data_IF_303971452994
#
_entry.id   IF_303971452994
#
_cell.length_a   1.000
_cell.length_b   1.000
_cell.length_c   1.000
_cell.angle_alpha   90.00
_cell.angle_beta   90.00
_cell.angle_gamma   90.00
#
_symmetry.space_group_name_H-M   'P 1'
#
loop_
_entity.id
_entity.type
_entity.pdbx_description
1 polymer ?
#
# COMPACT_ATOMS: atom_id res chain seq x y z
N UNK A 1 7.86 21.49 8.75
CA UNK A 1 7.06 20.88 9.78
C UNK A 1 7.01 19.53 9.84
N UNK A 2 7.70 18.31 10.63
CA UNK A 2 7.94 16.94 11.01
C UNK A 2 6.27 16.84 10.96
N UNK A 3 5.51 15.90 10.20
CA UNK A 3 4.52 15.19 10.49
C UNK A 3 4.61 13.94 11.20
N UNK A 4 4.41 14.00 12.41
CA UNK A 4 4.16 12.47 13.17
C UNK A 4 3.42 11.09 12.52
N UNK A 5 4.26 10.94 11.79
CA UNK A 5 3.52 9.96 10.55
C UNK A 5 2.74 8.68 10.82
N UNK A 6 2.76 8.65 12.09
CA UNK A 6 3.01 7.38 13.48
C UNK A 6 1.29 7.34 13.69
N UNK A 7 0.23 7.10 12.96
CA UNK A 7 -0.80 6.33 13.83
C UNK A 7 -1.11 5.14 13.40
N UNK A 8 -1.59 4.57 14.91
CA UNK A 8 -1.80 3.02 14.86
C UNK A 8 -2.20 2.40 13.81
N UNK A 9 -3.50 3.33 13.94
CA UNK A 9 -4.87 3.10 12.93
C UNK A 9 -4.36 3.88 11.34
N UNK A 10 -4.09 4.48 10.88
CA UNK A 10 -3.45 4.88 9.93
C UNK A 10 -1.85 5.60 9.61
N UNK A 11 -1.37 5.25 8.37
CA UNK A 11 -0.28 5.52 7.96
C UNK A 11 -0.24 6.54 6.67
N UNK A 12 0.47 7.67 6.84
CA UNK A 12 0.47 8.61 5.43
C UNK A 12 1.51 8.06 4.89
N UNK A 13 1.55 8.08 3.58
CA UNK A 13 2.80 8.22 2.63
C UNK A 13 2.55 8.90 1.95
N UNK A 14 3.45 10.07 1.72
CA UNK A 14 3.38 11.16 0.84
C UNK A 14 3.97 10.49 -0.85
N UNK A 15 4.14 11.35 -1.77
CA UNK A 15 4.57 11.34 -3.18
C UNK A 15 5.77 10.29 -3.18
N UNK A 16 5.42 9.20 -4.33
CA UNK A 16 7.01 8.21 -4.06
C UNK A 16 8.17 8.42 -5.24
N UNK A 17 7.56 9.29 -6.11
CA UNK A 17 8.03 9.60 -7.17
C UNK A 17 8.78 8.69 -7.78
N UNK A 18 10.37 8.71 -8.07
CA UNK A 18 11.18 7.67 -8.14
C UNK A 18 11.41 6.40 -7.22
N UNK A 19 11.29 6.40 -6.25
CA UNK A 19 10.76 5.30 -5.49
C UNK A 19 9.83 4.36 -5.81
N UNK A 20 8.70 4.81 -6.46
CA UNK A 20 7.99 3.37 -7.19
C UNK A 20 8.62 3.00 -8.55
N UNK A 21 9.74 3.45 -9.10
CA UNK A 21 10.15 2.21 -9.86
C UNK A 21 11.13 1.21 -9.27
N UNK A 22 10.87 1.20 -7.64
CA UNK A 22 11.12 -0.24 -7.13
C UNK A 22 10.06 -1.46 -7.26
N UNK A 23 9.12 -1.41 -7.41
CA UNK A 23 7.76 -1.72 -6.82
C UNK A 23 7.60 -2.24 -9.00
N UNK A 24 7.42 -3.32 -8.62
CA UNK A 24 7.08 -4.89 -9.69
C UNK A 24 5.41 -4.68 -9.93
N UNK A 25 5.12 -3.93 -10.63
CA UNK A 25 3.79 -4.47 -10.96
C UNK A 25 3.24 -5.52 -11.49
N UNK A 26 4.02 -6.69 -11.99
CA UNK A 26 3.60 -7.44 -12.22
C UNK A 26 3.51 -8.56 -11.41
N UNK A 27 3.94 -8.34 -10.23
CA UNK A 27 3.95 -9.34 -9.31
C UNK A 27 2.87 -8.74 -8.06
N UNK A 28 2.55 -9.53 -7.32
CA UNK A 28 1.76 -9.22 -5.94
C UNK A 28 2.74 -8.39 -4.51
N UNK A 29 2.04 -7.89 -4.28
CA UNK A 29 2.89 -6.32 -3.17
C UNK A 29 3.14 -7.44 -2.07
N UNK A 30 3.02 -8.78 -1.99
CA UNK A 30 3.90 -9.41 -0.87
C UNK A 30 5.01 -9.98 -1.60
N UNK A 31 5.18 -9.92 -2.66
CA UNK A 31 6.18 -10.65 -3.70
C UNK A 31 7.13 -9.23 -4.36
N UNK A 32 7.84 -8.22 -3.92
CA UNK A 32 8.76 -7.51 -4.34
C UNK A 32 9.96 -7.63 -4.15
N UNK A 33 10.77 -8.61 -4.89
CA UNK A 33 12.06 -9.00 -4.55
C UNK A 33 13.01 -7.75 -4.99
N UNK A 34 12.77 -6.79 -6.12
CA UNK A 34 13.56 -5.83 -5.93
C UNK A 34 13.57 -4.48 -5.12
N UNK A 35 12.61 -4.11 -4.54
CA UNK A 35 11.80 -3.98 -3.20
C UNK A 35 12.35 -3.99 -2.38
N UNK A 36 12.51 -5.36 -1.89
CA UNK A 36 13.32 -6.14 -0.82
C UNK A 36 14.41 -5.97 -0.61
N UNK A 37 15.01 -6.11 -1.77
CA UNK A 37 16.27 -6.16 -1.22
C UNK A 37 17.49 -4.56 -1.59
N UNK A 38 16.31 -3.26 -1.66
CA UNK A 38 16.58 -1.82 -2.07
C UNK A 38 17.20 -1.88 -0.43
N UNK A 39 17.73 -0.50 -0.52
CA UNK A 39 18.52 0.03 0.50
C UNK A 39 16.97 0.69 1.81
N UNK A 40 16.88 0.27 2.90
CA UNK A 40 15.27 0.70 3.31
C UNK A 40 15.42 2.12 3.93
N UNK A 41 15.87 3.29 3.09
CA UNK A 41 16.05 4.85 2.79
C UNK A 41 15.26 5.16 1.84
N UNK A 42 15.60 4.23 0.79
CA UNK A 42 15.19 4.53 -0.66
C UNK A 42 14.11 3.31 -1.19
N UNK A 43 13.68 1.85 -0.52
CA UNK A 43 12.95 1.41 -1.30
C UNK A 43 11.44 1.90 -0.97
N UNK A 44 10.25 1.09 -1.16
CA UNK A 44 8.96 1.69 -1.20
C UNK A 44 8.34 1.11 0.51
N UNK A 45 8.04 2.43 1.01
CA UNK A 45 7.36 2.05 2.23
C UNK A 45 6.75 1.25 2.28
N UNK A 46 6.30 0.31 3.93
CA UNK A 46 5.53 -0.64 3.70
C UNK A 46 3.76 -0.28 3.94
N UNK A 47 3.88 1.33 4.50
CA UNK A 47 2.57 1.70 4.05
C UNK A 47 1.91 1.83 3.02
N UNK A 48 2.84 2.06 1.44
CA UNK A 48 2.37 1.79 0.40
C UNK A 48 2.13 0.08 -0.29
N UNK A 49 3.00 -0.99 0.28
CA UNK A 49 2.90 -2.41 0.08
C UNK A 49 1.58 -2.46 0.65
N UNK A 50 1.34 -1.65 1.75
CA UNK A 50 -0.22 -2.50 2.79
C UNK A 50 -1.63 -1.81 1.65
N UNK A 51 -1.10 -0.26 1.32
CA UNK A 51 -2.36 -0.14 -0.09
C UNK A 51 -2.22 -0.68 -0.76
N UNK A 52 -1.42 -1.23 -1.56
CA UNK A 52 -1.28 -1.81 -2.76
C UNK A 52 -1.72 -3.43 -2.57
N UNK A 53 -1.71 -3.73 -1.49
CA UNK A 53 -2.72 -5.00 -0.91
C UNK A 53 -3.78 -4.61 -0.95
N UNK A 54 -4.54 -3.85 -0.16
CA UNK A 54 -5.33 -3.74 -0.12
C UNK A 54 -6.73 -3.50 -1.53
N UNK A 55 -5.77 -2.90 -2.55
CA UNK A 55 -5.93 -2.52 -4.17
C UNK A 55 -6.21 -3.88 -4.69
N UNK A 56 -4.91 -4.87 -4.52
CA UNK A 56 -5.63 -6.02 -5.14
C UNK A 56 -6.67 -6.76 -4.95
N UNK A 57 -6.67 -6.87 -3.46
CA UNK A 57 -8.00 -7.23 -3.09
C UNK A 57 -9.64 -7.01 -3.76
N UNK A 58 -9.79 -5.60 -4.00
CA UNK A 58 -10.65 -4.97 -4.35
C UNK A 58 -10.75 -5.05 -6.26
N UNK A 59 -9.56 -4.27 -6.78
CA UNK A 59 -9.72 -3.65 -8.49
C UNK A 59 -8.92 -5.50 -9.05
N UNK A 60 -8.25 -6.34 -8.29
CA UNK A 60 -7.88 -7.53 -8.88
C UNK A 60 -8.78 -8.68 -8.61
N UNK A 61 -9.03 -8.98 -7.79
CA UNK A 61 -9.83 -10.11 -7.47
C UNK A 61 -11.29 -9.97 -7.52
N UNK A 62 -11.88 -8.51 -6.88
CA UNK A 62 -13.20 -8.45 -6.98
C UNK A 62 -13.95 -8.40 -8.03
N UNK A 63 -12.64 -7.03 -8.49
CA UNK A 63 -13.60 -6.50 -9.67
C UNK A 63 -12.67 -6.99 -11.06
N UNK A 64 -11.72 -7.70 -11.08
CA UNK A 64 -11.37 -8.65 -12.23
C UNK A 64 -10.14 -8.07 -12.83
N UNK A 65 -9.49 -6.89 -12.64
CA UNK A 65 -8.86 -6.11 -13.14
C UNK A 65 -7.45 -6.69 -13.46
N UNK A 66 -6.80 -6.60 -14.98
CA UNK A 66 -5.65 -7.51 -14.56
C UNK A 66 -4.32 -6.74 -13.71
N UNK A 67 -3.80 -7.50 -12.65
CA UNK A 67 -2.72 -6.85 -12.15
C UNK A 67 -1.68 -5.93 -12.15
N UNK A 68 -0.90 -5.62 -13.78
CA UNK A 68 -0.20 -4.93 -13.95
C UNK A 68 -1.25 -3.47 -14.47
N UNK A 69 -2.19 -3.44 -14.26
CA UNK A 69 -3.24 -2.24 -14.74
C UNK A 69 -3.93 -1.67 -12.74
N UNK A 70 -3.44 -2.16 -11.98
CA UNK A 70 -3.22 -1.89 -11.17
C UNK A 70 -2.95 -0.37 -10.40
N UNK A 71 -1.65 -0.35 -10.81
CA UNK A 71 -0.53 0.39 -10.54
C UNK A 71 -0.86 1.11 -11.97
N UNK A 72 -1.09 2.64 -11.56
CA UNK A 72 -1.17 3.99 -12.92
C UNK A 72 -0.26 4.60 -12.86
N UNK A 73 -0.30 5.44 -13.32
CA UNK A 73 0.97 6.58 -13.74
C UNK A 73 1.00 7.93 -12.67
N UNK A 74 -0.63 8.24 -12.12
CA UNK A 74 -0.97 8.63 -10.67
C UNK A 74 -0.25 8.39 -9.83
N UNK A 75 -0.12 7.42 -9.01
CA UNK A 75 0.40 6.44 -8.37
C UNK A 75 1.91 7.13 -7.69
N UNK A 76 2.93 7.51 -8.55
CA UNK A 76 3.83 8.04 -8.19
C UNK A 76 3.65 9.50 -7.57
N UNK A 77 2.84 10.18 -7.66
CA UNK A 77 2.68 11.61 -7.68
C UNK A 77 1.70 12.34 -6.20
N UNK A 78 1.17 10.97 -6.00
CA UNK A 78 -0.30 10.40 -5.53
C UNK A 78 0.05 10.21 -3.55
N UNK A 79 -0.95 11.06 -2.80
CA UNK A 79 -0.33 11.06 -1.67
C UNK A 79 -1.50 9.79 -1.26
N UNK A 80 -1.28 8.94 -0.12
CA UNK A 80 -1.82 7.69 0.13
C UNK A 80 -2.22 7.93 1.64
N UNK A 81 -3.36 7.28 1.66
CA UNK A 81 -3.63 6.89 3.44
C UNK A 81 -3.95 5.43 3.84
N UNK A 82 -2.90 4.62 4.36
CA UNK A 82 -3.94 2.98 4.84
C UNK A 82 -4.42 2.95 6.12
N UNK A 83 -5.46 2.80 5.97
CA UNK A 83 -6.45 2.34 7.33
C UNK A 83 -6.12 0.97 7.68
N UNK A 84 -6.16 0.33 8.94
CA UNK A 84 -5.48 -1.04 9.74
C UNK A 84 -6.60 -0.61 10.88
N UNK A 85 -7.27 -2.24 10.77
CA UNK A 85 -7.76 -2.38 12.15
C UNK A 85 -6.96 -3.52 13.07
N UNK A 86 -6.80 -3.41 14.48
CA UNK A 86 -5.92 -3.67 14.75
C UNK A 86 -7.21 -5.29 15.86
N UNK A 87 -6.41 -6.33 15.88
CA UNK A 87 -7.53 -7.74 15.98
C UNK A 87 -6.34 -8.09 16.90
N UNK A 88 -6.89 -8.31 18.12
CA UNK A 88 -6.36 -9.41 19.36
C UNK A 88 -5.82 -10.12 19.03
N UNK A 89 -4.61 -10.71 18.88
CA UNK A 89 -3.58 -11.21 18.65
C UNK A 89 -4.59 -13.03 19.10
N UNK A 90 -5.15 -13.41 19.81
CA UNK A 90 -6.06 -14.49 20.45
C UNK A 90 -6.95 -14.76 19.86
N UNK A 91 -7.54 -13.54 18.74
CA UNK A 91 -9.14 -14.27 17.95
C UNK A 91 -8.65 -14.33 16.08
N UNK A 92 -7.13 -14.60 16.14
CA UNK A 92 -6.58 -14.92 15.04
C UNK A 92 -6.86 -16.41 15.32
N UNK A 93 -7.24 -16.84 13.53
CA UNK A 93 -6.85 -18.59 13.72
C UNK A 93 -5.48 -18.83 13.40
N UNK A 94 -5.50 -19.80 13.88
CA UNK A 94 -4.32 -20.72 13.74
C UNK A 94 -3.21 -20.76 12.62
N UNK A 95 -4.24 -20.99 11.55
CA UNK A 95 -3.49 -20.50 10.14
C UNK A 95 -2.76 -19.17 9.77
N UNK A 96 -3.31 -18.02 9.98
CA UNK A 96 -2.93 -16.65 10.45
C UNK A 96 -1.81 -16.31 10.84
N UNK A 97 -1.81 -17.12 12.04
CA UNK A 97 -0.73 -16.99 13.27
C UNK A 97 0.56 -17.64 12.56
N UNK A 98 0.45 -18.56 11.47
CA UNK A 98 1.61 -19.07 10.94
C UNK A 98 2.54 -18.26 10.13
N UNK A 99 1.88 -17.39 8.96
CA UNK A 99 1.95 -16.08 8.36
C UNK A 99 2.91 -14.95 8.58
N UNK A 100 2.15 -14.89 10.04
CA UNK A 100 3.18 -13.41 10.77
C UNK A 100 4.35 -13.62 11.29
N UNK A 101 4.29 -15.23 11.83
CA UNK A 101 5.95 -15.74 12.40
C UNK A 101 6.42 -15.46 11.75
N UNK A 102 6.63 -15.90 10.21
CA UNK A 102 7.78 -15.88 9.08
C UNK A 102 7.98 -14.42 8.75
N UNK A 103 6.92 -13.36 8.52
CA UNK A 103 7.22 -11.70 8.28
C UNK A 103 8.44 -11.57 9.47
N UNK A 104 8.33 -12.31 10.91
CA UNK A 104 9.35 -11.73 12.04
C UNK A 104 10.56 -12.33 12.50
N UNK A 105 11.14 -12.35 11.13
CA UNK A 105 12.29 -13.64 10.91
C UNK A 105 13.54 -12.53 10.45
N UNK A 106 13.62 -11.61 11.26
CA UNK A 106 15.12 -11.29 11.58
C UNK A 106 14.92 -9.88 12.56
N UNK A 107 16.14 -10.51 13.66
CA UNK A 107 16.38 -9.86 14.92
C UNK A 107 17.52 -8.87 14.86
N UNK A 108 17.07 -7.70 15.20
CA UNK A 108 18.25 -6.44 15.61
C UNK A 108 17.04 -5.50 16.53
N UNK A 109 17.15 -5.61 17.83
CA UNK A 109 17.02 -4.43 18.79
C UNK A 109 17.31 -3.32 18.65
N UNK A 110 16.34 -1.86 19.17
CA UNK A 110 16.22 -0.93 19.90
C UNK A 110 15.20 -0.22 19.58
N UNK A 111 14.74 0.40 20.78
CA UNK A 111 13.19 0.62 21.39
C UNK A 111 12.37 -0.40 21.33
N UNK A 112 12.05 -0.82 23.45
CA UNK A 112 10.83 -0.88 23.73
C UNK A 112 9.61 -0.51 23.13
N UNK A 113 9.25 -0.91 21.89
CA UNK A 113 7.72 -0.92 21.42
C UNK A 113 6.99 -2.09 22.06
N UNK A 114 6.14 -2.04 23.75
CA UNK A 114 5.00 -2.34 23.93
C UNK A 114 4.99 -3.25 22.88
N UNK A 115 5.00 -4.59 22.73
CA UNK A 115 4.07 -5.64 21.75
C UNK A 115 3.09 -5.82 22.39
N UNK A 116 2.30 -5.37 21.16
CA UNK A 116 0.38 -4.92 21.45
C UNK A 116 0.64 -6.49 21.28
N UNK A 117 -0.44 -7.07 21.85
CA UNK A 117 -1.16 -7.96 21.68
C UNK A 117 -2.00 -8.27 20.92
N UNK A 118 -1.99 -7.37 19.59
CA UNK A 118 -2.66 -6.76 18.37
C UNK A 118 -2.32 -7.18 16.71
N UNK A 119 -2.42 -7.97 16.09
CA UNK A 119 -1.47 -7.63 15.05
C UNK A 119 -2.92 -6.35 13.89
N UNK A 120 -2.05 -5.46 13.46
CA UNK A 120 -2.59 -4.62 12.20
C UNK A 120 -2.84 -5.28 10.72
N UNK A 121 -3.95 -5.09 10.74
CA UNK A 121 -4.17 -5.41 9.19
C UNK A 121 -4.58 -4.50 8.33
N UNK A 122 -4.29 -3.92 6.88
CA UNK A 122 -4.57 -3.25 6.51
C UNK A 122 -6.25 -3.40 5.92
N UNK A 123 -7.20 -2.76 6.26
CA UNK A 123 -8.79 -2.73 6.04
C UNK A 123 -8.95 -1.73 4.82
N UNK A 124 -8.59 -0.55 4.49
CA UNK A 124 -8.80 0.33 3.70
C UNK A 124 -7.49 1.50 3.14
N UNK A 125 -7.51 1.89 1.84
CA UNK A 125 -6.96 3.07 1.64
C UNK A 125 -7.51 4.39 0.71
N UNK A 126 -6.92 5.46 1.34
CA UNK A 126 -7.69 6.61 0.64
C UNK A 126 -6.53 6.81 -0.85
N UNK A 127 -6.58 7.12 -1.89
CA UNK A 127 -5.55 8.07 -2.83
C UNK A 127 -6.15 9.16 -3.06
N UNK A 128 -5.38 10.43 -2.85
CA UNK A 128 -5.57 11.45 -3.26
C UNK A 128 -4.38 11.60 -4.48
N UNK A 129 -4.70 11.97 -5.92
CA UNK A 129 -3.79 12.53 -6.81
C UNK A 129 -3.91 14.12 -6.43
N UNK A 130 -2.65 14.65 -6.88
CA UNK A 130 -2.56 16.14 -6.71
C UNK A 130 -2.77 16.96 -7.60
N UNK A 131 -3.15 17.98 -7.92
CA UNK A 131 -3.49 18.67 -8.77
C UNK A 131 -1.86 18.96 -9.53
N UNK A 132 -1.63 19.23 -11.09
CA UNK A 132 -2.77 19.68 -11.93
C UNK A 132 -2.88 18.41 -12.34
N UNK A 133 -4.87 18.65 -12.97
CA UNK A 133 -5.54 17.18 -13.21
C UNK A 133 -6.08 17.71 -14.91
N UNK A 134 -6.47 16.77 -15.76
CA UNK A 134 -6.88 17.22 -17.30
C UNK A 134 -8.48 17.92 -16.64
N UNK A 135 -9.26 19.10 -16.93
CA UNK A 135 -9.95 19.79 -17.34
C UNK A 135 -11.05 18.33 -16.57
N UNK A 136 -11.82 18.93 -15.86
CA UNK A 136 -13.19 17.61 -15.58
C UNK A 136 -14.18 17.71 -17.07
N UNK A 137 -14.85 17.11 -17.31
CA UNK A 137 -15.34 16.46 -18.44
C UNK A 137 -16.85 17.71 -18.30
N UNK A 138 -17.25 18.36 -19.51
CA UNK A 138 -17.93 19.52 -18.98
C UNK A 138 -19.26 18.84 -18.87
N UNK A 139 -20.24 18.97 -18.32
CA UNK A 139 -21.89 18.66 -18.43
C UNK A 139 -22.08 17.59 -19.48
N UNK A 140 -22.64 16.44 -19.43
CA UNK A 140 -22.96 15.98 -20.88
C UNK A 140 -21.69 15.73 -21.72
N UNK A 141 -20.14 15.86 -21.15
CA UNK A 141 -19.26 15.22 -22.28
C UNK A 141 -19.09 13.79 -21.43
N UNK A 142 -18.21 13.10 -22.13
CA UNK A 142 -17.76 11.90 -21.48
C UNK A 142 -15.76 12.11 -21.96
N UNK A 143 -15.29 11.71 -20.52
CA UNK A 143 -13.64 11.35 -21.30
C UNK A 143 -13.52 10.27 -22.03
N UNK A 144 -13.02 10.43 -23.13
CA UNK A 144 -12.74 9.02 -24.08
C UNK A 144 -12.06 8.30 -22.80
N UNK A 145 -12.87 7.13 -22.97
CA UNK A 145 -11.65 6.20 -22.74
C UNK A 145 -10.67 6.01 -23.32
N UNK A 146 -9.45 5.92 -22.81
CA UNK A 146 -8.18 5.44 -23.78
C UNK A 146 -8.78 4.67 -24.28
N UNK A 147 -9.14 4.41 -25.52
CA UNK A 147 -9.22 2.88 -26.36
C UNK A 147 -7.51 2.47 -26.08
N UNK A 148 -7.96 0.81 -25.37
CA UNK A 148 -6.17 0.32 -25.88
C UNK A 148 -6.35 0.11 -27.34
N UNK A 149 -5.39 0.89 -27.91
CA UNK A 149 -5.11 0.90 -29.44
C UNK A 149 -3.94 -0.78 -29.36
#
# INVERSE_FOLDING_TARGET
>A
MAMSTRSEFVDAVVPLFERLNLYDRTRPPYDQPQNDAADPTKRVPQGFIDAMTVREEVFVKEQNIPLENELDEDDARSFHWTAYASIPTKAISPEMQAQNNEANGDGQSSHSRKVSNSTKIPVGTIRLVPPPHPPHPTPGSHHQADALD
#
